data_IF_647226303631
#
_entry.id   IF_647226303631
#
_cell.length_a   1.000
_cell.length_b   1.000
_cell.length_c   1.000
_cell.angle_alpha   90.00
_cell.angle_beta   90.00
_cell.angle_gamma   90.00
#
_symmetry.space_group_name_H-M   'P 1'
#
loop_
_entity.id
_entity.type
_entity.pdbx_description
1 polymer ?
#
# COMPACT_ATOMS: atom_id res chain seq x y z
N UNK A 1 12.92 -8.90 -20.14
CA UNK A 1 11.83 -8.00 -19.40
C UNK A 1 11.89 -6.61 -19.57
N UNK A 2 10.92 -5.56 -20.12
CA UNK A 2 11.57 -3.73 -19.66
C UNK A 2 11.31 -3.95 -18.48
N UNK A 3 11.29 -2.42 -18.27
CA UNK A 3 11.52 -1.73 -16.83
C UNK A 3 10.07 -1.75 -16.30
N UNK A 4 8.91 -1.96 -16.62
CA UNK A 4 7.68 -1.87 -16.45
C UNK A 4 6.71 -2.74 -16.14
N UNK A 5 7.66 -4.28 -17.13
CA UNK A 5 7.18 -5.19 -16.52
C UNK A 5 7.62 -5.72 -14.82
N UNK A 6 9.39 -5.07 -14.91
CA UNK A 6 10.07 -5.40 -13.83
C UNK A 6 9.51 -4.87 -12.94
N UNK A 7 9.04 -3.59 -12.58
CA UNK A 7 8.26 -3.26 -11.49
C UNK A 7 7.24 -3.61 -10.95
N UNK A 8 6.08 -4.06 -11.75
CA UNK A 8 4.99 -4.86 -12.58
C UNK A 8 4.88 -6.14 -11.46
N UNK A 9 6.51 -7.09 -11.73
CA UNK A 9 6.84 -8.08 -10.98
C UNK A 9 7.43 -7.59 -9.92
N UNK A 10 7.85 -7.29 -9.13
CA UNK A 10 8.43 -6.78 -8.03
C UNK A 10 7.06 -6.29 -7.16
N UNK A 11 6.39 -5.66 -7.45
CA UNK A 11 5.00 -4.82 -7.01
C UNK A 11 4.33 -6.31 -6.69
N UNK A 12 4.09 -7.28 -7.46
CA UNK A 12 3.18 -8.47 -7.13
C UNK A 12 3.75 -9.51 -6.36
N UNK A 13 5.06 -9.21 -5.73
CA UNK A 13 5.79 -10.05 -5.26
C UNK A 13 5.87 -9.31 -3.77
N UNK A 14 5.81 -7.71 -3.80
CA UNK A 14 5.53 -6.84 -2.41
C UNK A 14 4.38 -7.48 -2.01
N UNK A 15 3.02 -7.13 -2.86
CA UNK A 15 1.77 -7.34 -2.07
C UNK A 15 1.24 -8.93 -1.47
N UNK A 16 2.19 -9.60 -1.89
CA UNK A 16 2.31 -11.32 -1.97
C UNK A 16 2.90 -11.39 -0.19
N UNK A 17 3.77 -10.85 -0.48
CA UNK A 17 4.69 -10.65 1.13
C UNK A 17 4.34 -10.17 2.15
N UNK A 18 3.39 -8.96 1.52
CA UNK A 18 2.97 -8.46 2.61
C UNK A 18 1.66 -8.90 3.16
N UNK A 19 0.35 -10.02 2.43
CA UNK A 19 -0.57 -10.43 2.63
C UNK A 19 0.22 -11.95 3.46
N UNK A 20 1.22 -11.86 3.13
CA UNK A 20 1.95 -13.65 4.04
C UNK A 20 2.31 -12.82 5.16
N UNK A 21 2.69 -11.74 5.44
CA UNK A 21 3.73 -11.19 6.36
C UNK A 21 5.35 -11.44 6.92
N UNK A 22 5.04 -11.66 5.38
CA UNK A 22 6.85 -11.99 4.96
C UNK A 22 7.45 -10.95 4.65
N UNK A 23 7.74 -9.82 6.06
CA UNK A 23 8.44 -8.27 6.33
C UNK A 23 9.77 -8.38 5.51
N UNK A 24 10.39 -9.42 5.68
CA UNK A 24 12.07 -9.62 4.81
C UNK A 24 11.67 -9.38 3.13
N UNK A 25 11.24 -10.22 2.73
CA UNK A 25 10.87 -10.19 1.47
C UNK A 25 9.82 -8.71 0.88
N UNK A 26 8.56 -8.71 1.74
CA UNK A 26 7.91 -7.26 1.54
C UNK A 26 8.78 -5.90 1.30
N UNK A 27 9.63 -5.82 2.24
CA UNK A 27 10.38 -4.73 2.01
C UNK A 27 11.96 -4.51 1.34
N UNK A 28 12.22 -5.77 0.63
CA UNK A 28 13.45 -5.96 -1.07
C UNK A 28 12.95 -4.69 -1.86
N UNK A 29 11.56 -4.35 -1.88
CA UNK A 29 11.66 -3.57 -3.14
C UNK A 29 11.83 -1.97 -2.95
N UNK A 30 12.18 -1.79 -1.74
CA UNK A 30 12.37 -0.04 -1.25
C UNK A 30 14.32 -0.24 -0.95
N UNK A 31 14.22 0.74 -1.71
CA UNK A 31 15.91 1.76 -1.24
C UNK A 31 15.74 1.95 0.17
N UNK A 32 16.87 1.75 0.59
CA UNK A 32 17.85 1.67 2.23
C UNK A 32 17.42 3.46 2.16
N UNK A 33 17.07 4.44 1.73
CA UNK A 33 17.09 5.63 1.91
C UNK A 33 15.41 6.37 1.29
N UNK A 34 14.67 5.12 1.39
CA UNK A 34 13.09 5.07 1.19
C UNK A 34 12.34 6.03 2.66
N UNK A 35 11.32 6.89 1.96
CA UNK A 35 10.85 7.22 2.88
C UNK A 35 9.28 6.68 2.46
N UNK A 36 8.34 7.08 3.45
CA UNK A 36 6.88 6.42 3.92
C UNK A 36 6.43 7.74 4.29
N UNK A 37 5.15 8.12 3.43
CA UNK A 37 5.05 9.56 4.16
C UNK A 37 3.36 9.12 4.44
N UNK A 38 2.56 9.30 5.75
CA UNK A 38 1.12 9.52 6.10
C UNK A 38 0.46 10.28 5.85
N UNK A 39 -0.01 11.37 4.79
CA UNK A 39 -0.46 12.44 4.75
C UNK A 39 -1.51 13.12 5.57
N UNK A 40 -2.29 11.77 6.14
CA UNK A 40 -3.57 12.18 6.82
C UNK A 40 -2.94 12.19 8.53
N UNK A 41 -2.08 12.00 8.34
CA UNK A 41 -1.64 12.12 10.17
C UNK A 41 -0.66 12.96 10.28
N UNK A 42 0.21 12.97 9.14
CA UNK A 42 1.15 13.89 9.29
C UNK A 42 2.71 13.41 9.29
N UNK A 43 2.09 12.08 9.26
CA UNK A 43 3.95 11.63 9.44
C UNK A 43 4.77 11.26 8.35
N UNK A 44 6.00 10.64 8.96
CA UNK A 44 6.66 10.27 7.71
C UNK A 44 7.45 9.52 8.68
N UNK A 45 8.07 8.30 8.00
CA UNK A 45 9.10 6.94 8.37
C UNK A 45 10.06 7.36 7.36
N UNK A 46 11.75 7.45 7.45
CA UNK A 46 12.51 7.65 6.77
C UNK A 46 13.31 6.39 7.01
N UNK A 47 13.77 5.94 6.02
CA UNK A 47 14.86 4.98 6.01
C UNK A 47 13.98 3.47 5.66
N UNK A 48 14.64 2.61 4.80
CA UNK A 48 13.74 0.99 5.11
C UNK A 48 13.82 0.04 6.32
N UNK A 49 14.83 0.34 6.90
CA UNK A 49 14.74 -0.24 8.11
C UNK A 49 13.65 0.00 8.98
N UNK A 50 13.72 1.63 9.55
CA UNK A 50 12.55 1.83 9.69
C UNK A 50 10.85 1.71 9.17
N UNK A 51 10.78 1.82 8.43
CA UNK A 51 9.59 1.42 7.84
C UNK A 51 8.99 0.17 8.00
N UNK A 52 10.27 -0.97 7.60
CA UNK A 52 9.52 -2.23 8.32
C UNK A 52 9.91 -2.42 10.07
N UNK A 53 10.61 -1.81 10.58
CA UNK A 53 10.44 -2.05 12.06
C UNK A 53 9.37 -1.44 12.53
N UNK A 54 8.62 -0.70 12.02
CA UNK A 54 7.25 0.21 12.62
C UNK A 54 6.11 -0.62 11.65
N UNK A 55 6.63 -1.83 10.79
CA UNK A 55 4.94 -2.46 10.11
C UNK A 55 5.52 -3.65 10.89
N UNK A 56 6.54 -4.42 11.27
CA UNK A 56 6.65 -5.52 12.25
C UNK A 56 6.27 -5.00 13.31
N UNK A 57 6.17 -4.29 14.19
CA UNK A 57 5.51 -3.89 15.46
C UNK A 57 4.21 -3.48 15.80
N UNK A 58 3.47 -3.76 14.59
CA UNK A 58 1.63 -3.83 14.52
C UNK A 58 1.34 -4.92 15.04
N UNK A 59 0.82 -4.95 16.38
CA UNK A 59 0.44 -6.29 16.59
C UNK A 59 -0.42 -6.79 15.85
N UNK A 60 -1.94 -6.40 15.14
CA UNK A 60 -2.65 -6.97 14.61
C UNK A 60 -2.23 -7.17 13.29
N UNK A 61 -3.05 -8.74 13.30
CA UNK A 61 -2.79 -9.62 12.32
C UNK A 61 -3.16 -9.13 10.66
N UNK A 62 -2.53 -8.82 9.89
CA UNK A 62 -2.30 -8.02 8.49
C UNK A 62 -3.15 -9.07 7.60
N UNK A 63 -3.98 -8.56 6.57
CA UNK A 63 -4.47 -9.09 5.44
C UNK A 63 -4.37 -8.08 4.58
N UNK A 64 -3.78 -8.51 3.02
CA UNK A 64 -3.72 -7.49 1.88
C UNK A 64 -4.74 -8.08 0.70
N UNK A 65 -5.43 -7.40 0.31
CA UNK A 65 -6.65 -7.94 -0.84
C UNK A 65 -6.47 -6.69 -1.81
N UNK A 66 -5.45 -6.92 -2.87
CA UNK A 66 -4.98 -6.00 -4.04
C UNK A 66 -6.20 -5.97 -4.88
N UNK A 67 -6.74 -4.96 -5.55
CA UNK A 67 -7.97 -4.37 -6.22
C UNK A 67 -7.29 -4.34 -7.67
N UNK A 68 -6.21 -3.30 -7.67
CA UNK A 68 -5.28 -3.30 -9.21
C UNK A 68 -4.24 -2.45 -8.87
N UNK A 69 -3.57 -2.26 -9.95
CA UNK A 69 -2.01 -1.76 -9.84
C UNK A 69 -2.17 -0.90 -10.97
N UNK A 70 -2.23 0.19 -10.90
CA UNK A 70 -2.26 1.45 -12.07
C UNK A 70 -1.05 1.47 -11.66
N UNK A 71 0.46 1.95 -13.39
CA UNK A 71 1.54 2.90 -13.35
C UNK A 71 1.99 3.00 -14.43
N UNK A 72 2.71 3.24 -14.81
CA UNK A 72 4.18 3.47 -15.61
C UNK A 72 5.31 4.89 -15.85
N UNK A 73 6.16 4.63 -15.60
CA UNK A 73 7.35 5.41 -15.54
C UNK A 73 7.63 6.26 -13.96
N UNK A 74 7.63 4.70 -13.57
CA UNK A 74 8.20 4.98 -12.34
C UNK A 74 7.57 5.38 -10.98
N UNK A 75 5.78 5.94 -11.93
CA UNK A 75 5.29 6.70 -10.45
C UNK A 75 3.58 4.87 -10.74
N UNK A 76 3.92 4.36 -9.27
CA UNK A 76 2.61 3.10 -9.27
C UNK A 76 2.04 3.25 -8.17
N UNK A 77 0.51 3.53 -8.35
CA UNK A 77 -0.35 3.13 -7.68
C UNK A 77 -1.27 1.75 -7.25
N UNK A 78 -1.32 1.33 -6.23
CA UNK A 78 -2.11 -0.02 -5.88
C UNK A 78 -3.32 0.44 -4.76
N UNK A 79 -4.37 0.14 -5.51
CA UNK A 79 -5.60 0.42 -4.70
C UNK A 79 -6.15 -1.13 -3.63
N UNK A 80 -6.28 -1.60 -2.49
CA UNK A 80 -6.31 -2.37 -1.86
C UNK A 80 -7.23 -2.38 -0.68
N UNK A 81 -7.46 -3.49 -0.12
CA UNK A 81 -8.11 -3.60 1.02
C UNK A 81 -7.42 -4.00 2.19
N UNK A 82 -6.80 -3.22 3.22
CA UNK A 82 -6.08 -4.26 4.11
C UNK A 82 -7.07 -4.05 5.00
N UNK A 83 -6.73 -5.52 5.84
CA UNK A 83 -7.46 -6.19 7.44
C UNK A 83 -7.02 -5.97 8.10
N UNK A 84 -7.10 -5.39 9.56
CA UNK A 84 -6.53 -5.73 10.61
C UNK A 84 -7.34 -6.44 11.51
N UNK A 85 -7.04 -7.30 11.89
CA UNK A 85 -7.77 -8.19 12.57
C UNK A 85 -9.39 -8.98 11.77
N UNK A 86 -9.33 -8.43 10.56
CA UNK A 86 -10.64 -8.76 9.80
C UNK A 86 -11.47 -7.62 9.52
N UNK A 87 -10.68 -6.45 10.29
CA UNK A 87 -11.70 -5.01 10.46
C UNK A 87 -10.65 -4.51 9.18
N UNK A 88 -11.79 -4.16 8.04
CA UNK A 88 -11.40 -3.30 6.61
C UNK A 88 -10.82 -1.86 6.65
N UNK A 89 -10.10 -1.62 5.83
CA UNK A 89 -9.33 -0.89 5.84
C UNK A 89 -9.16 -0.01 3.92
N UNK A 90 -9.91 0.85 3.23
CA UNK A 90 -9.45 0.99 1.77
C UNK A 90 -8.48 1.71 1.69
N UNK A 91 -7.38 1.35 0.79
CA UNK A 91 -6.10 2.06 1.39
C UNK A 91 -5.57 1.94 -0.07
N UNK A 92 -4.63 2.88 -0.74
CA UNK A 92 -4.16 3.17 -1.69
C UNK A 92 -2.64 3.92 -1.32
N UNK A 93 -2.22 3.01 -1.91
CA UNK A 93 -0.33 3.22 -1.98
C UNK A 93 0.17 3.96 -3.22
N UNK A 94 0.70 4.95 -3.29
CA UNK A 94 1.48 5.64 -4.21
C UNK A 94 2.98 5.10 -3.81
N UNK A 95 3.63 4.85 -5.00
CA UNK A 95 5.29 4.77 -5.13
C UNK A 95 5.99 5.52 -6.17
N UNK A 96 6.46 6.24 -5.83
CA UNK A 96 7.88 6.20 -6.85
C UNK A 96 9.40 5.78 -6.44
N UNK A 97 9.19 5.43 -7.63
CA UNK A 97 10.82 4.42 -8.22
C UNK A 97 11.49 5.45 -8.71
N UNK A 98 12.40 4.74 -8.02
CA UNK A 98 14.18 5.52 -8.55
C UNK A 98 15.04 4.38 -8.80
N UNK A 99 15.87 4.19 -9.81
CA UNK A 99 16.65 2.73 -9.95
C UNK A 99 16.06 1.79 -9.57
N UNK A 100 14.68 1.46 -10.33
CA UNK A 100 14.06 0.11 -9.87
C UNK A 100 14.01 -0.24 -8.66
N UNK A 101 13.93 1.01 -7.50
CA UNK A 101 13.33 0.73 -6.21
C UNK A 101 12.53 1.40 -5.84
N UNK A 102 11.96 1.35 -4.59
CA UNK A 102 10.64 2.42 -4.26
C UNK A 102 11.82 3.59 -3.28
N UNK A 103 11.76 4.81 -3.60
CA UNK A 103 12.03 6.17 -3.40
C UNK A 103 10.97 6.60 -1.87
N UNK A 104 9.76 6.82 -2.65
CA UNK A 104 9.36 7.42 -1.80
C UNK A 104 7.71 6.57 -2.08
N UNK A 105 7.12 6.21 -0.76
CA UNK A 105 5.64 5.59 -0.69
C UNK A 105 4.61 6.70 -0.39
N UNK A 106 3.52 6.91 -0.78
CA UNK A 106 2.65 7.85 0.36
C UNK A 106 1.45 6.82 0.26
N UNK A 107 1.36 6.54 1.47
CA UNK A 107 -0.53 5.36 2.02
C UNK A 107 -1.21 6.70 2.45
N UNK A 108 -2.80 6.31 2.04
CA UNK A 108 -3.78 7.22 2.70
C UNK A 108 -4.65 5.82 2.98
N UNK A 109 -5.53 5.88 4.17
CA UNK A 109 -6.13 4.84 4.35
C UNK A 109 -7.53 5.63 4.79
N UNK A 110 -8.88 4.58 4.82
CA UNK A 110 -10.03 4.71 4.91
C UNK A 110 -10.40 4.05 5.58
N UNK A 111 -11.48 3.97 6.33
CA UNK A 111 -12.56 3.34 7.05
C UNK A 111 -13.54 2.93 6.43
N UNK A 112 -14.53 2.15 6.24
CA UNK A 112 -15.72 2.13 5.62
C UNK A 112 -16.56 2.93 6.23
N UNK A 113 -17.70 3.56 5.70
CA UNK A 113 -18.71 4.51 6.48
C UNK A 113 -19.70 3.94 5.50
N UNK A 114 -21.24 5.14 6.52
CA UNK A 114 -22.83 4.61 6.49
C UNK A 114 -23.00 4.94 5.12
N UNK A 115 -24.08 4.59 3.93
CA UNK A 115 -24.42 5.59 2.82
C UNK A 115 -24.70 7.14 3.51
N UNK A 116 -24.32 7.98 2.75
CA UNK A 116 -24.92 9.16 3.18
C UNK A 116 -26.25 9.57 2.64
N UNK A 117 -27.54 10.31 3.86
CA UNK A 117 -28.58 10.52 3.38
C UNK A 117 -28.87 11.19 1.88
N UNK A 118 -28.06 12.53 1.79
CA UNK A 118 -28.18 13.44 0.74
C UNK A 118 -27.97 13.06 -0.38
N UNK A 119 -27.51 11.79 -0.49
CA UNK A 119 -27.41 10.73 -1.90
C UNK A 119 -27.87 9.73 -1.94
N UNK A 120 -28.93 9.54 -1.44
CA UNK A 120 -30.32 8.47 -1.28
C UNK A 120 -30.85 7.69 -2.42
N UNK A 121 -31.24 9.06 -3.31
CA UNK A 121 -32.43 8.92 -4.24
C UNK A 121 -31.49 8.56 -5.66
N UNK A 122 -30.10 8.49 -5.67
CA UNK A 122 -29.34 8.57 -7.02
C UNK A 122 -28.44 7.37 -6.45
N UNK A 123 -28.24 7.02 -5.33
CA UNK A 123 -27.29 5.42 -5.46
C UNK A 123 -27.75 4.28 -5.52
N UNK A 124 -26.93 2.94 -5.63
CA UNK A 124 -27.12 1.56 -5.81
C UNK A 124 -25.96 1.27 -4.70
N UNK A 125 -26.46 0.08 -4.08
CA UNK A 125 -25.69 -0.37 -3.66
C UNK A 125 -24.43 -1.63 -3.89
N UNK A 126 -23.22 -1.70 -3.85
CA UNK A 126 -22.25 -2.03 -4.77
C UNK A 126 -22.12 -3.39 -3.88
N UNK A 127 -22.43 -4.59 -5.21
CA UNK A 127 -22.61 -6.00 -4.91
C UNK A 127 -21.89 -6.85 -4.83
#
# INVERSE_FOLDING_TARGET
>A
MNEEQAIRAALDRHWAASDANDFDVEHEIYRDDAVLEYPQSGERISSRRNIQASRSAQPNKKRFTVRRILGGAGLWVTEFVLTYDGLPSYTVSIMEFADGKVARETQYFADPFEPGPSRAQWVELIR
#
